data_IF_274383025613
#
_entry.id   IF_274383025613
#
_cell.length_a   1.000
_cell.length_b   1.000
_cell.length_c   1.000
_cell.angle_alpha   90.00
_cell.angle_beta   90.00
_cell.angle_gamma   90.00
#
_symmetry.space_group_name_H-M   'P 1'
#
loop_
_entity.id
_entity.type
_entity.pdbx_description
1 polymer ?
#
# COMPACT_ATOMS: atom_id res chain seq x y z
N UNK A 1 41.17 14.42 -32.31
CA UNK A 1 39.78 15.19 -31.76
C UNK A 1 39.03 13.91 -31.47
N UNK A 2 39.59 13.73 -29.82
CA UNK A 2 38.66 12.72 -28.51
C UNK A 2 37.16 13.57 -28.73
N UNK A 3 36.00 12.90 -28.89
CA UNK A 3 35.13 12.66 -28.33
C UNK A 3 34.09 13.34 -27.34
N UNK A 4 33.52 14.53 -28.06
CA UNK A 4 32.81 15.49 -27.52
C UNK A 4 31.21 14.72 -27.23
N UNK A 5 31.26 13.59 -27.93
CA UNK A 5 29.77 13.17 -27.60
C UNK A 5 29.87 12.50 -26.27
N UNK A 6 31.03 11.52 -25.80
CA UNK A 6 31.16 10.93 -24.67
C UNK A 6 30.64 11.13 -23.70
N UNK A 7 30.98 12.72 -23.22
CA UNK A 7 30.98 13.68 -22.07
C UNK A 7 29.27 14.17 -22.00
N UNK A 8 28.86 14.05 -23.14
CA UNK A 8 27.12 14.59 -22.60
C UNK A 8 26.32 13.11 -22.35
N UNK A 9 26.88 12.14 -23.13
CA UNK A 9 26.54 10.76 -22.80
C UNK A 9 27.06 10.77 -20.89
N UNK A 10 27.69 10.93 -20.55
CA UNK A 10 28.09 10.63 -19.48
C UNK A 10 27.07 11.28 -18.19
N UNK A 11 26.84 13.10 -18.49
CA UNK A 11 26.07 13.64 -18.00
C UNK A 11 24.80 13.05 -17.91
N UNK A 12 24.44 12.62 -18.88
CA UNK A 12 22.81 11.56 -18.91
C UNK A 12 22.82 10.31 -17.74
N UNK A 13 23.97 9.80 -17.84
CA UNK A 13 24.12 8.94 -16.74
C UNK A 13 24.34 9.70 -15.34
N UNK A 14 24.68 10.38 -15.45
CA UNK A 14 24.90 10.70 -13.94
C UNK A 14 23.35 11.59 -13.37
N UNK A 15 22.14 11.54 -14.41
CA UNK A 15 20.90 12.37 -13.82
C UNK A 15 20.48 11.27 -12.52
N UNK A 16 20.24 12.05 -11.45
CA UNK A 16 19.44 11.41 -10.35
C UNK A 16 17.60 11.45 -10.41
N UNK A 17 17.76 10.58 -9.75
CA UNK A 17 15.91 9.86 -9.72
C UNK A 17 15.83 10.85 -8.06
N UNK A 18 14.61 11.24 -8.55
CA UNK A 18 14.07 11.92 -7.38
C UNK A 18 12.35 10.79 -7.23
N UNK A 19 12.04 10.53 -6.38
CA UNK A 19 10.28 10.23 -6.22
C UNK A 19 9.81 10.82 -5.25
N UNK A 20 8.31 11.60 -5.76
CA UNK A 20 7.40 11.61 -4.75
C UNK A 20 6.36 11.49 -4.54
N UNK A 21 5.58 10.93 -3.56
CA UNK A 21 4.53 10.06 -3.35
C UNK A 21 3.69 11.14 -2.82
N UNK A 22 1.97 10.87 -2.85
CA UNK A 22 1.42 12.24 -3.06
C UNK A 22 0.09 11.29 -2.85
N UNK A 23 -0.38 11.13 -1.47
CA UNK A 23 -1.66 10.36 -0.76
C UNK A 23 -2.70 11.47 -1.91
N UNK A 24 -4.11 10.67 -2.32
CA UNK A 24 -4.90 11.48 -3.13
C UNK A 24 -6.34 10.43 -1.84
N UNK A 25 -7.65 10.23 -2.27
CA UNK A 25 -8.69 9.87 -2.19
C UNK A 25 -8.25 8.22 -1.28
N UNK A 26 -9.28 8.57 -0.02
CA UNK A 26 -8.67 7.40 1.27
C UNK A 26 -7.06 7.49 1.87
N UNK A 27 -6.56 7.96 1.39
CA UNK A 27 -4.94 7.74 2.18
C UNK A 27 -4.71 9.03 3.06
N UNK A 28 -5.48 10.29 2.77
CA UNK A 28 -5.72 11.30 3.05
C UNK A 28 -6.47 11.17 4.90
N UNK A 29 -7.10 10.29 5.12
CA UNK A 29 -8.06 10.27 5.90
C UNK A 29 -7.24 9.89 7.73
N UNK A 30 -7.86 10.87 8.10
CA UNK A 30 -7.08 10.69 9.90
C UNK A 30 -7.42 9.23 10.53
N UNK A 31 -6.69 8.58 11.01
CA UNK A 31 -6.33 7.49 11.34
C UNK A 31 -6.11 7.25 12.88
N UNK A 32 -6.82 6.57 13.32
CA UNK A 32 -7.35 6.61 15.12
C UNK A 32 -6.19 5.31 15.46
N UNK A 33 -6.68 4.45 14.52
CA UNK A 33 -5.73 2.87 14.78
C UNK A 33 -4.15 2.92 14.88
N UNK A 34 -3.48 2.88 16.43
CA UNK A 34 -1.91 2.59 16.80
C UNK A 34 -2.02 0.90 15.65
N UNK A 35 -0.98 0.82 14.57
CA UNK A 35 -1.01 -0.35 13.75
C UNK A 35 0.43 -1.08 15.00
N UNK A 36 1.05 -0.37 16.03
CA UNK A 36 1.83 -1.68 16.75
C UNK A 36 1.06 -1.48 18.07
N UNK A 37 -0.49 -1.78 18.53
CA UNK A 37 -1.15 -1.56 19.54
C UNK A 37 -1.36 -3.14 18.78
N UNK A 38 -2.46 -3.49 19.90
CA UNK A 38 -2.85 -5.24 19.46
C UNK A 38 -4.36 -5.35 19.36
N UNK A 39 -5.00 -4.24 18.67
CA UNK A 39 -5.99 -3.90 18.19
C UNK A 39 -7.01 -4.76 17.37
N UNK A 40 -5.93 -6.10 16.73
CA UNK A 40 -7.09 -7.07 16.43
C UNK A 40 -7.27 -8.46 16.77
N UNK A 41 -6.71 -8.27 18.19
CA UNK A 41 -7.07 -9.74 19.29
C UNK A 41 -8.60 -10.29 19.08
N UNK A 42 -8.40 -11.31 19.29
CA UNK A 42 -9.77 -12.01 19.30
C UNK A 42 -10.38 -12.30 17.67
N UNK A 43 -9.26 -11.84 16.78
CA UNK A 43 -9.76 -11.97 15.35
C UNK A 43 -8.81 -12.85 14.74
N UNK A 44 -9.70 -14.20 14.06
CA UNK A 44 -9.04 -14.88 12.69
C UNK A 44 -9.52 -13.83 10.90
N UNK A 45 -8.63 -13.74 10.65
CA UNK A 45 -8.10 -12.69 9.43
C UNK A 45 -7.78 -13.64 7.95
N UNK A 46 -8.42 -13.94 7.09
CA UNK A 46 -7.86 -14.50 5.81
C UNK A 46 -7.88 -13.17 4.69
N UNK A 47 -6.53 -13.09 4.89
CA UNK A 47 -5.54 -12.43 3.65
C UNK A 47 -6.00 -12.55 2.13
N UNK A 48 -6.58 -12.07 1.39
CA UNK A 48 -6.79 -12.42 -0.10
C UNK A 48 -5.79 -11.45 -0.94
N UNK A 49 -4.73 -11.52 -1.74
CA UNK A 49 -4.00 -10.24 -2.40
C UNK A 49 -4.42 -11.43 -4.08
N UNK A 50 -5.32 -10.16 -5.12
CA UNK A 50 -5.08 -10.15 -6.25
C UNK A 50 -4.30 -9.73 -6.49
N UNK A 51 -3.30 -10.62 -7.99
CA UNK A 51 -2.83 -10.06 -8.99
C UNK A 51 -3.49 -9.32 -10.30
N UNK A 52 -3.03 -8.55 -10.91
CA UNK A 52 -3.60 -7.77 -11.49
C UNK A 52 -2.79 -6.89 -12.68
N UNK A 53 -2.88 -5.50 -13.07
CA UNK A 53 -1.89 -5.00 -13.95
C UNK A 53 -0.72 -4.37 -13.22
N UNK A 54 -0.78 -4.12 -12.02
CA UNK A 54 0.18 -3.45 -11.01
C UNK A 54 1.09 -4.50 -10.27
N UNK A 55 0.42 -5.49 -10.06
CA UNK A 55 0.88 -6.66 -9.26
C UNK A 55 0.69 -8.08 -9.72
N UNK A 56 2.34 -8.26 -10.07
CA UNK A 56 2.13 -9.77 -10.63
C UNK A 56 2.01 -10.91 -9.72
N UNK A 57 1.69 -12.05 -9.68
CA UNK A 57 1.85 -12.96 -8.44
C UNK A 57 2.44 -13.24 -7.58
N UNK A 58 4.22 -13.09 -7.94
CA UNK A 58 4.80 -12.86 -6.56
C UNK A 58 5.17 -11.49 -5.71
N UNK A 59 4.36 -10.31 -6.82
CA UNK A 59 4.41 -9.11 -5.59
C UNK A 59 3.15 -9.09 -4.69
N UNK A 60 2.14 -9.73 -5.12
CA UNK A 60 0.78 -9.52 -4.90
C UNK A 60 0.98 -11.07 -2.87
N UNK A 61 1.76 -12.07 -3.52
CA UNK A 61 2.15 -12.93 -2.53
C UNK A 61 2.65 -12.22 -1.44
N UNK A 62 3.93 -11.18 -1.68
CA UNK A 62 4.86 -10.26 -1.14
C UNK A 62 3.70 -9.55 -0.42
N UNK A 63 2.79 -8.83 -0.81
CA UNK A 63 1.84 -8.16 -0.25
C UNK A 63 0.93 -8.87 0.87
N UNK A 64 0.49 -9.48 0.77
CA UNK A 64 -0.09 -11.08 1.48
C UNK A 64 0.44 -10.87 2.32
N UNK A 65 1.70 -11.35 2.51
CA UNK A 65 3.02 -11.39 3.69
C UNK A 65 2.71 -10.48 4.55
N UNK A 66 3.15 -9.25 3.98
CA UNK A 66 3.53 -8.25 4.40
C UNK A 66 1.90 -7.41 5.49
N UNK A 67 0.91 -7.98 4.92
CA UNK A 67 -0.03 -7.37 5.21
C UNK A 67 -0.55 -8.39 6.48
N UNK A 68 -0.10 -9.67 6.48
CA UNK A 68 -0.29 -10.73 7.14
C UNK A 68 0.09 -10.28 8.23
N UNK A 69 1.41 -10.13 8.21
CA UNK A 69 2.72 -9.86 9.33
C UNK A 69 2.43 -8.79 10.25
N UNK A 70 1.23 -7.79 9.41
CA UNK A 70 0.88 -6.29 10.00
C UNK A 70 -0.63 -6.71 11.20
N UNK A 71 -0.94 -7.47 10.49
CA UNK A 71 -2.47 -7.93 11.38
C UNK A 71 -1.69 -8.58 12.57
N UNK A 72 -0.81 -10.34 12.46
CA UNK A 72 -0.17 -10.60 13.17
C UNK A 72 0.20 -9.90 14.50
N UNK A 73 0.86 -8.36 14.40
CA UNK A 73 1.33 -7.83 15.22
C UNK A 73 0.39 -6.81 15.52
N UNK A 74 -0.70 -6.91 15.44
CA UNK A 74 -1.91 -6.33 15.78
C UNK A 74 -2.54 -7.59 16.45
N UNK A 75 -2.65 -8.86 16.85
CA UNK A 75 -2.75 -9.61 17.68
C UNK A 75 -3.94 -10.54 16.98
N UNK A 76 -3.92 -10.54 15.39
CA UNK A 76 -4.98 -11.14 14.85
C UNK A 76 -3.99 -12.49 14.63
N UNK A 77 -4.98 -13.69 14.25
CA UNK A 77 -4.41 -14.97 13.70
C UNK A 77 -5.07 -14.77 12.43
N UNK A 78 -3.90 -15.02 11.21
CA UNK A 78 -3.93 -14.66 10.22
C UNK A 78 -3.54 -15.94 9.07
N UNK A 79 -4.64 -16.16 7.88
CA UNK A 79 -4.04 -17.46 7.08
C UNK A 79 -3.97 -16.34 5.71
N UNK A 80 -2.90 -16.53 5.30
CA UNK A 80 -2.70 -15.94 3.58
C UNK A 80 -3.30 -16.88 2.93
N UNK A 81 -4.30 -16.52 2.20
CA UNK A 81 -4.89 -17.48 1.15
C UNK A 81 -4.23 -16.94 -0.29
N UNK A 82 -3.54 -18.09 -0.45
CA UNK A 82 -2.59 -17.47 -1.88
C UNK A 82 -3.24 -18.15 -3.37
N UNK A 83 -4.29 -19.09 -3.11
CA UNK A 83 -5.63 -19.90 -4.21
C UNK A 83 -6.69 -18.88 -4.61
N UNK A 84 -6.87 -17.96 -5.45
CA UNK A 84 -8.08 -17.35 -5.80
C UNK A 84 -9.43 -18.41 -6.13
N UNK A 85 -9.03 -19.51 -5.69
CA UNK A 85 -9.94 -20.82 -5.88
C UNK A 85 -11.26 -21.16 -4.91
N UNK A 86 -11.88 -19.88 -4.72
CA UNK A 86 -13.65 -19.96 -4.13
C UNK A 86 -13.16 -20.81 -2.12
N UNK A 87 -14.36 -20.38 -1.66
CA UNK A 87 -13.81 -20.35 0.45
C UNK A 87 -13.24 -22.18 0.44
N UNK A 88 -12.55 -21.89 1.34
CA UNK A 88 -12.82 -23.80 1.87
C UNK A 88 -14.19 -23.73 2.92
N UNK A 89 -14.73 -24.64 2.15
CA UNK A 89 -15.85 -25.56 2.54
C UNK A 89 -15.03 -26.28 3.55
N UNK A 90 -14.69 -25.87 4.64
CA UNK A 90 -14.17 -26.70 5.48
C UNK A 90 -13.68 -26.12 7.01
N UNK A 91 -14.86 -26.60 7.84
CA UNK A 91 -14.70 -25.78 9.27
C UNK A 91 -12.88 -25.57 9.55
N UNK A 92 -12.53 -24.89 10.19
CA UNK A 92 -11.26 -25.09 10.59
C UNK A 92 -10.80 -26.44 11.45
N UNK A 93 -10.04 -26.95 10.96
CA UNK A 93 -9.38 -28.32 11.83
C UNK A 93 -9.24 -27.72 12.97
N UNK A 94 -10.25 -28.32 14.35
CA UNK A 94 -10.10 -28.19 15.47
C UNK A 94 -8.94 -28.09 15.92
N UNK A 95 -8.33 -27.27 16.43
CA UNK A 95 -7.40 -26.86 17.39
C UNK A 95 -8.29 -27.38 18.43
N UNK A 96 -7.23 -27.93 19.50
CA UNK A 96 -7.87 -28.96 20.73
C UNK A 96 -8.55 -28.12 21.70
N UNK A 97 -9.79 -28.43 22.56
CA UNK A 97 -10.23 -28.26 23.27
C UNK A 97 -10.21 -27.29 24.36
N UNK A 98 -10.66 -26.05 24.12
CA UNK A 98 -10.17 -25.11 25.37
C UNK A 98 -10.75 -23.49 25.40
N UNK A 99 -12.05 -23.90 25.58
CA UNK A 99 -12.96 -23.25 25.64
C UNK A 99 -13.14 -22.36 24.16
N UNK A 100 -14.51 -21.87 23.70
CA UNK A 100 -15.14 -21.51 22.84
C UNK A 100 -14.71 -20.02 22.78
N UNK A 101 -13.42 -19.38 22.28
CA UNK A 101 -13.20 -17.92 22.38
C UNK A 101 -13.87 -17.23 21.01
N UNK A 102 -14.62 -16.99 21.27
CA UNK A 102 -15.64 -16.46 20.22
C UNK A 102 -15.04 -15.13 19.35
N UNK A 103 -13.68 -15.97 18.18
CA UNK A 103 -13.32 -15.10 17.34
C UNK A 103 -14.41 -15.04 16.49
N UNK A 104 -13.95 -13.32 15.92
CA UNK A 104 -14.60 -12.86 15.03
C UNK A 104 -13.87 -13.21 13.83
N UNK A 105 -14.54 -13.55 12.61
CA UNK A 105 -13.90 -14.18 11.17
C UNK A 105 -14.01 -13.04 10.33
N UNK A 106 -12.84 -13.09 9.87
CA UNK A 106 -12.67 -11.35 8.85
C UNK A 106 -11.74 -12.06 7.27
N UNK A 107 -12.43 -11.79 6.63
CA UNK A 107 -11.71 -11.97 5.28
C UNK A 107 -11.37 -10.50 4.05
N UNK A 108 -10.15 -10.47 4.22
CA UNK A 108 -9.42 -8.96 3.67
C UNK A 108 -9.06 -9.33 2.17
N UNK A 109 -9.69 -8.47 1.08
CA UNK A 109 -9.41 -8.65 -0.17
C UNK A 109 -8.54 -7.33 -0.78
N UNK A 110 -7.61 -7.58 -1.44
CA UNK A 110 -6.64 -6.20 -1.16
C UNK A 110 -6.46 -6.33 -3.15
N UNK A 111 -6.70 -5.38 -3.58
CA UNK A 111 -6.77 -5.96 -5.32
C UNK A 111 -6.20 -3.96 -5.54
N UNK A 112 -4.80 -4.54 -6.28
CA UNK A 112 -4.05 -3.11 -6.96
C UNK A 112 -4.80 -2.48 -8.50
N UNK A 113 -4.56 -1.71 -8.65
CA UNK A 113 -4.76 -1.10 -10.29
C UNK A 113 -3.93 0.06 -10.33
N UNK A 114 -3.83 0.15 -11.65
CA UNK A 114 -2.87 1.20 -12.65
C UNK A 114 -4.12 2.29 -13.06
N UNK A 115 -4.66 3.18 -12.72
CA UNK A 115 -5.60 4.44 -13.23
C UNK A 115 -4.92 4.94 -14.40
N UNK A 116 -3.98 5.49 -13.98
CA UNK A 116 -3.13 5.85 -15.56
C UNK A 116 -1.28 6.20 -14.93
N UNK A 117 -1.06 5.81 -16.24
CA UNK A 117 0.33 6.59 -16.23
C UNK A 117 1.07 7.19 -17.50
N UNK A 118 1.19 8.30 -17.30
CA UNK A 118 1.66 9.54 -17.87
C UNK A 118 3.29 9.59 -17.95
N UNK A 119 3.46 9.68 -19.24
CA UNK A 119 4.99 9.78 -19.71
C UNK A 119 5.04 10.97 -20.99
N UNK A 120 5.58 12.02 -20.41
CA UNK A 120 5.32 13.36 -21.42
C UNK A 120 6.94 12.81 -22.36
N UNK A 121 6.58 12.29 -23.94
CA UNK A 121 7.69 12.27 -24.71
C UNK A 121 8.85 13.72 -24.83
N UNK A 122 7.95 14.66 -24.69
CA UNK A 122 8.00 16.19 -25.16
C UNK A 122 9.52 16.41 -24.22
N UNK A 123 9.00 16.02 -22.88
CA UNK A 123 9.67 16.56 -21.41
C UNK A 123 10.28 15.81 -21.86
N UNK A 124 10.92 14.10 -21.87
CA UNK A 124 11.94 13.85 -21.98
C UNK A 124 13.24 14.11 -23.37
N UNK A 125 12.26 14.75 -24.50
CA UNK A 125 13.23 15.22 -25.23
C UNK A 125 13.72 16.47 -24.94
N UNK A 126 13.05 17.58 -24.20
CA UNK A 126 13.75 18.63 -24.25
C UNK A 126 14.67 18.19 -22.96
N UNK A 127 14.08 17.29 -21.75
CA UNK A 127 15.72 16.72 -21.06
C UNK A 127 16.44 16.23 -21.51
N UNK A 128 16.73 15.32 -22.25
CA UNK A 128 17.75 15.25 -23.33
C UNK A 128 19.00 16.83 -24.06
N UNK A 129 18.02 16.92 -24.50
CA UNK A 129 18.29 18.53 -25.12
C UNK A 129 19.38 19.58 -24.91
N UNK A 130 18.50 19.72 -22.97
CA UNK A 130 19.16 20.67 -22.39
C UNK A 130 19.92 19.91 -21.20
N UNK A 131 20.39 18.63 -21.54
CA UNK A 131 21.53 17.91 -20.84
C UNK A 131 20.78 17.69 -19.18
N UNK A 132 19.89 17.29 -19.06
CA UNK A 132 18.89 17.08 -17.76
C UNK A 132 18.77 18.65 -16.67
N UNK A 133 18.83 19.84 -17.41
CA UNK A 133 18.35 20.26 -16.55
C UNK A 133 17.06 21.15 -16.77
N UNK A 134 16.34 20.70 -17.52
CA UNK A 134 14.96 20.49 -17.23
C UNK A 134 14.57 19.18 -17.03
N UNK A 135 13.95 18.81 -15.69
CA UNK A 135 13.75 17.06 -15.66
C UNK A 135 12.50 16.85 -16.35
N UNK A 136 12.70 15.23 -16.96
CA UNK A 136 11.98 15.00 -16.96
C UNK A 136 10.99 14.16 -15.95
N UNK A 137 9.51 14.08 -16.31
CA UNK A 137 8.72 14.07 -15.17
C UNK A 137 7.74 12.27 -15.74
N UNK A 138 7.83 11.48 -15.03
CA UNK A 138 6.75 10.27 -14.90
C UNK A 138 5.73 10.12 -14.08
N UNK A 139 4.71 10.52 -13.98
CA UNK A 139 3.44 10.34 -13.11
C UNK A 139 2.64 8.43 -13.47
N UNK A 140 2.73 7.90 -12.33
CA UNK A 140 1.58 7.06 -12.18
C UNK A 140 1.10 7.08 -11.06
N UNK A 141 -0.29 7.00 -11.34
CA UNK A 141 -2.14 7.24 -10.62
C UNK A 141 -2.23 5.52 -10.28
N UNK A 142 -2.71 4.93 -9.14
CA UNK A 142 -2.53 3.71 -8.59
C UNK A 142 -3.89 3.96 -7.92
N UNK A 143 -4.83 2.62 -7.24
CA UNK A 143 -6.02 2.47 -6.15
C UNK A 143 -5.39 1.13 -5.74
N UNK A 144 -5.82 1.05 -4.80
CA UNK A 144 -5.75 0.26 -4.05
C UNK A 144 -7.28 -0.25 -3.19
N UNK A 145 -7.86 -0.90 -3.86
CA UNK A 145 -9.27 -1.52 -3.23
C UNK A 145 -8.91 -2.25 -2.49
N UNK A 146 -9.63 -2.16 -0.92
CA UNK A 146 -9.87 -2.96 0.08
C UNK A 146 -11.28 -3.39 0.33
N UNK A 147 -11.36 -4.82 0.75
CA UNK A 147 -12.72 -5.07 0.97
C UNK A 147 -12.95 -6.03 1.88
N UNK A 148 -13.34 -5.98 3.22
CA UNK A 148 -13.64 -6.69 4.38
C UNK A 148 -15.15 -7.33 4.34
N UNK A 149 -14.95 -8.76 4.61
CA UNK A 149 -16.05 -9.38 4.60
C UNK A 149 -15.89 -9.93 6.32
N UNK A 150 -17.37 -10.52 6.22
CA UNK A 150 -17.22 -11.47 7.57
C UNK A 150 -16.93 -12.95 6.86
N UNK A 151 -16.91 -14.03 8.20
CA UNK A 151 -16.49 -15.77 7.68
C UNK A 151 -17.82 -16.08 6.28
N UNK A 152 -19.10 -15.19 6.64
CA UNK A 152 -19.98 -15.94 5.91
C UNK A 152 -20.02 -15.33 4.49
N UNK A 153 -19.26 -14.17 4.19
CA UNK A 153 -18.78 -13.48 3.11
C UNK A 153 -19.64 -11.71 2.68
N UNK A 154 -20.66 -11.92 3.89
CA UNK A 154 -21.21 -10.50 3.55
C UNK A 154 -20.24 -9.30 3.80
N UNK A 155 -20.19 -8.39 3.24
CA UNK A 155 -19.92 -7.17 2.96
C UNK A 155 -19.80 -5.90 4.75
N UNK A 156 -18.52 -6.31 5.19
CA UNK A 156 -18.82 -5.32 6.33
C UNK A 156 -18.18 -4.03 5.58
N UNK A 157 -16.91 -3.84 5.29
CA UNK A 157 -16.03 -2.34 4.68
C UNK A 157 -15.87 -2.87 3.25
N UNK A 158 -15.53 -1.61 2.48
CA UNK A 158 -15.45 -1.56 1.16
C UNK A 158 -14.59 0.06 0.97
N UNK A 159 -13.28 -0.22 0.77
CA UNK A 159 -12.51 1.44 0.64
C UNK A 159 -12.08 1.25 -0.37
N UNK A 160 -11.24 2.68 -1.55
CA UNK A 160 -10.55 2.50 -2.37
C UNK A 160 -9.20 3.99 -1.96
N UNK A 161 -8.26 3.61 -1.77
CA UNK A 161 -7.27 3.75 -1.21
C UNK A 161 -6.36 4.42 -2.38
N UNK A 162 -6.33 5.51 -3.17
CA UNK A 162 -5.53 6.22 -4.25
C UNK A 162 -4.09 6.81 -4.13
N UNK A 163 -3.12 6.63 -4.82
CA UNK A 163 -1.87 7.36 -4.69
C UNK A 163 -1.48 8.09 -5.90
N UNK A 164 -0.72 9.26 -5.86
CA UNK A 164 0.13 9.59 -7.08
C UNK A 164 1.20 9.09 -6.40
N UNK A 165 2.41 8.45 -7.84
CA UNK A 165 3.36 8.73 -7.39
C UNK A 165 4.19 9.46 -8.99
N UNK A 166 5.24 10.17 -8.37
CA UNK A 166 5.67 11.21 -9.39
C UNK A 166 7.16 11.11 -9.71
N UNK A 167 7.78 10.48 -10.59
CA UNK A 167 9.32 10.36 -11.02
C UNK A 167 9.84 11.48 -11.52
N UNK A 168 10.65 12.26 -11.01
CA UNK A 168 11.38 13.03 -11.46
C UNK A 168 12.96 12.43 -11.98
N UNK A 169 13.30 13.09 -13.10
CA UNK A 169 14.56 12.63 -13.71
C UNK A 169 15.57 13.73 -14.07
N UNK A 170 16.51 13.86 -13.80
CA UNK A 170 17.39 14.31 -14.36
C UNK A 170 18.55 15.25 -13.18
N UNK A 171 19.78 16.50 -13.72
CA UNK A 171 20.32 16.67 -12.53
C UNK A 171 19.39 18.05 -11.84
N UNK A 172 19.05 18.47 -12.44
CA UNK A 172 18.17 20.13 -12.21
C UNK A 172 17.59 19.27 -10.79
N UNK A 173 16.68 18.02 -11.16
CA UNK A 173 15.52 17.15 -9.97
C UNK A 173 16.58 16.89 -9.17
N UNK A 174 17.47 16.73 -9.16
CA UNK A 174 18.33 16.02 -8.25
C UNK A 174 19.50 17.42 -7.31
N UNK A 175 20.23 18.57 -8.16
CA UNK A 175 20.93 19.49 -7.20
C UNK A 175 19.34 20.49 -6.82
N UNK A 176 18.53 20.36 -7.61
CA UNK A 176 16.93 21.01 -6.88
C UNK A 176 16.79 20.54 -5.34
N UNK A 177 16.75 19.13 -5.49
CA UNK A 177 16.26 18.61 -3.99
C UNK A 177 17.51 18.33 -2.79
N UNK A 178 18.99 18.27 -3.80
CA UNK A 178 19.95 18.31 -2.47
C UNK A 178 20.15 19.65 -1.80
N UNK A 179 20.25 20.77 -2.64
CA UNK A 179 19.34 22.22 -2.10
C UNK A 179 18.61 22.50 -0.95
N UNK A 180 17.56 21.69 -1.12
CA UNK A 180 16.54 22.06 -0.39
C UNK A 180 16.19 21.15 0.58
N UNK A 181 17.01 20.17 0.86
CA UNK A 181 17.29 18.86 2.15
C UNK A 181 18.55 19.55 2.79
N UNK A 182 19.19 20.37 2.58
CA UNK A 182 19.95 20.99 2.92
C UNK A 182 20.00 22.13 3.94
N UNK A 183 19.21 23.26 2.90
CA UNK A 183 18.93 25.21 3.26
C UNK A 183 17.58 24.68 3.77
N UNK A 184 16.57 24.07 3.99
CA UNK A 184 14.98 24.67 4.39
C UNK A 184 14.31 23.30 4.62
N UNK A 185 14.74 22.21 4.57
CA UNK A 185 13.75 21.23 5.29
C UNK A 185 14.41 20.33 6.33
N UNK A 186 13.49 20.29 7.28
CA UNK A 186 14.05 19.73 8.84
C UNK A 186 13.83 18.13 8.28
N UNK A 187 15.01 16.89 8.86
CA UNK A 187 15.35 15.79 8.56
C UNK A 187 14.07 15.28 8.28
N UNK A 188 13.21 15.10 9.14
CA UNK A 188 12.13 14.35 8.52
C UNK A 188 11.11 14.91 7.49
N UNK A 189 11.27 15.76 6.52
CA UNK A 189 10.83 16.03 5.38
C UNK A 189 11.92 16.26 4.41
N UNK A 190 12.82 15.25 4.60
CA UNK A 190 13.70 15.16 3.19
C UNK A 190 13.45 13.79 2.74
N UNK A 191 13.54 14.18 1.02
CA UNK A 191 13.42 13.83 0.06
C UNK A 191 14.43 12.75 -0.55
N UNK A 192 14.53 11.28 -0.27
CA UNK A 192 15.80 10.68 0.01
C UNK A 192 15.01 9.38 -1.11
N UNK A 193 16.03 8.49 -2.20
CA UNK A 193 15.70 7.68 -2.80
C UNK A 193 15.25 6.39 -1.90
N UNK A 194 13.66 6.12 -1.90
CA UNK A 194 12.77 5.61 -1.19
C UNK A 194 11.90 6.22 -0.22
N UNK A 195 12.21 7.20 0.26
CA UNK A 195 11.04 7.87 1.50
C UNK A 195 9.99 7.68 0.54
N UNK A 196 9.47 8.14 -0.61
CA UNK A 196 8.15 7.78 -1.26
C UNK A 196 7.62 6.19 -1.11
N UNK A 197 8.26 5.56 -1.48
CA UNK A 197 7.72 4.08 -0.51
C UNK A 197 7.44 3.93 -0.20
N UNK A 198 7.81 4.16 1.50
CA UNK A 198 8.42 4.21 2.85
C UNK A 198 6.80 5.26 3.50
N UNK A 199 6.75 6.32 2.86
CA UNK A 199 5.68 7.20 3.03
C UNK A 199 4.35 6.12 2.46
N UNK A 200 4.35 5.58 1.51
CA UNK A 200 2.93 5.07 0.90
C UNK A 200 2.77 3.61 1.49
N UNK A 201 3.66 3.31 2.08
CA UNK A 201 3.71 1.62 2.54
C UNK A 201 3.01 2.11 3.80
N UNK A 202 3.33 2.92 5.15
CA UNK A 202 2.80 3.78 6.32
C UNK A 202 1.88 3.91 5.86
N UNK A 203 0.98 4.63 5.38
CA UNK A 203 0.18 5.71 4.96
C UNK A 203 -1.06 4.29 4.66
N UNK A 204 -0.70 3.82 3.57
CA UNK A 204 -1.52 2.38 3.47
C UNK A 204 -1.90 1.24 4.42
N UNK A 205 -0.53 0.94 4.97
CA UNK A 205 -0.46 -0.02 6.52
C UNK A 205 -1.77 0.70 7.53
N UNK A 206 -1.53 1.92 7.87
CA UNK A 206 -2.83 2.56 8.54
C UNK A 206 -3.81 2.76 8.44
N UNK A 207 -4.23 2.71 7.05
CA UNK A 207 -5.63 3.31 6.73
C UNK A 207 -5.91 1.77 6.55
N UNK A 208 -4.90 0.46 5.73
CA UNK A 208 -6.04 -0.72 6.57
C UNK A 208 -6.00 -1.22 7.21
N UNK A 209 -5.64 -0.73 8.46
CA UNK A 209 -5.48 -1.25 9.88
C UNK A 209 -6.55 -0.53 10.23
N UNK A 210 -7.04 0.90 10.32
CA UNK A 210 -7.95 1.09 10.51
C UNK A 210 -9.73 0.62 10.07
N UNK A 211 -9.11 0.57 8.27
CA UNK A 211 -10.43 -0.22 8.10
C UNK A 211 -10.79 -1.52 8.39
N UNK A 212 -10.07 -2.37 8.62
CA UNK A 212 -10.17 -3.57 9.58
C UNK A 212 -10.73 -3.63 10.92
N UNK A 213 -9.91 -2.74 11.61
CA UNK A 213 -10.52 -2.73 13.20
C UNK A 213 -11.96 -2.37 13.12
N UNK A 214 -12.51 -1.35 11.96
CA UNK A 214 -13.81 -0.72 11.77
C UNK A 214 -14.52 -1.98 11.52
N UNK A 215 -13.95 -2.41 10.62
CA UNK A 215 -14.89 -3.94 10.03
C UNK A 215 -14.88 -4.99 11.72
N UNK A 216 -13.83 -5.30 12.12
CA UNK A 216 -14.09 -5.99 13.24
C UNK A 216 -15.28 -5.52 14.46
N UNK A 217 -14.91 -4.21 14.79
CA UNK A 217 -16.07 -3.16 15.35
C UNK A 217 -17.52 -3.55 15.50
N UNK A 218 -17.72 -3.25 14.04
CA UNK A 218 -18.74 -3.73 13.05
C UNK A 218 -19.40 -5.26 12.94
N UNK A 219 -18.52 -6.31 13.11
CA UNK A 219 -19.07 -7.67 13.05
C UNK A 219 -19.61 -8.04 14.98
N UNK A 220 -18.51 -7.74 15.66
CA UNK A 220 -19.35 -7.55 16.91
C UNK A 220 -20.33 -7.14 17.24
N UNK A 221 -20.89 -5.58 17.32
CA UNK A 221 -21.84 -5.31 17.19
C UNK A 221 -23.12 -6.04 16.57
N UNK A 222 -22.75 -6.83 15.07
CA UNK A 222 -24.15 -7.56 14.64
C UNK A 222 -24.12 -8.63 15.08
N UNK A 223 -23.46 -9.32 15.63
CA UNK A 223 -23.29 -10.71 16.34
C UNK A 223 -24.21 -10.36 17.51
N UNK A 224 -23.89 -9.27 18.35
CA UNK A 224 -24.83 -8.70 19.71
C UNK A 224 -25.94 -8.73 19.21
N UNK A 225 -26.40 -7.93 18.04
CA UNK A 225 -27.96 -7.54 17.77
C UNK A 225 -28.16 -8.87 17.24
N UNK A 226 -28.18 -10.07 16.78
CA UNK A 226 -28.41 -11.11 16.54
C UNK A 226 -29.44 -12.01 17.42
N UNK A 227 -30.40 -12.14 17.07
CA UNK A 227 -31.67 -12.74 17.53
C UNK A 227 -31.26 -14.10 18.50
N UNK A 228 -30.27 -14.60 18.13
CA UNK A 228 -29.86 -15.94 18.82
C UNK A 228 -28.92 -15.19 20.12
N UNK A 229 -28.64 -14.16 20.44
CA UNK A 229 -28.29 -13.50 21.60
C UNK A 229 -29.45 -12.93 22.59
N UNK A 230 -30.48 -12.87 22.43
CA UNK A 230 -31.64 -12.50 22.68
C UNK A 230 -32.62 -13.95 23.43
N UNK A 231 -32.08 -14.64 23.40
CA UNK A 231 -32.57 -16.07 23.99
C UNK A 231 -31.54 -16.69 25.24
#
# INVERSE_FOLDING_TARGET
MMRSGWLGLVALLLGGCVHVYQPMAGLQQPVVVDTRSPNLGDVRVTVRCFPGELLNDHEAGSLCDKVGTLFELQGAQVTVATDLREPMDGPPQAAEEDDPVDWIDLIVELRARELHRSNDPIRWAICAVTYTLVPAVTEATFTQEVVVKDGSGFLLASESMTGRLVRYFGLGAWVGNAVLNLMVRDRQDRIFPGTASEDLTNDMYRQLSQTVYNAKVQAGLLREASPEAAR
#
